data_IF_951412957291
#
_entry.id   IF_951412957291
#
_cell.length_a   1.000
_cell.length_b   1.000
_cell.length_c   1.000
_cell.angle_alpha   90.00
_cell.angle_beta   90.00
_cell.angle_gamma   90.00
#
_symmetry.space_group_name_H-M   'P 1'
#
loop_
_entity.id
_entity.type
_entity.pdbx_description
1 polymer ?
#
# COMPACT_ATOMS: atom_id res chain seq x y z
N UNK A 1 -17.34 -11.36 5.11
CA UNK A 1 -16.52 -10.56 6.07
C UNK A 1 -14.95 -10.39 6.26
N UNK A 2 -14.38 -9.61 4.95
CA UNK A 2 -13.10 -9.79 5.09
C UNK A 2 -12.28 -8.12 4.77
N UNK A 3 -13.32 -7.30 4.78
CA UNK A 3 -12.74 -5.60 4.39
C UNK A 3 -12.73 -4.62 5.90
N UNK A 4 -13.23 -5.50 7.00
CA UNK A 4 -12.88 -4.36 7.58
C UNK A 4 -11.31 -4.85 8.50
N UNK A 5 -10.56 -5.98 8.24
CA UNK A 5 -9.56 -6.07 8.77
C UNK A 5 -8.05 -5.09 8.62
N UNK A 6 -8.63 -4.94 7.13
CA UNK A 6 -7.19 -4.26 6.36
C UNK A 6 -7.30 -3.13 6.79
N UNK A 7 -8.53 -2.45 6.94
CA UNK A 7 -8.85 -1.03 7.05
C UNK A 7 -8.25 -0.20 8.86
N UNK A 8 -8.78 -1.92 9.75
CA UNK A 8 -7.84 -1.28 10.78
C UNK A 8 -6.30 -1.95 11.12
N UNK A 9 -5.52 -2.60 10.03
CA UNK A 9 -4.21 -2.93 10.08
C UNK A 9 -4.10 -1.78 9.35
N UNK A 10 -4.54 -1.08 8.30
CA UNK A 10 -3.62 0.13 7.19
C UNK A 10 -3.81 1.07 8.49
N UNK A 11 -4.79 1.86 9.22
CA UNK A 11 -4.98 2.69 10.05
C UNK A 11 -3.60 2.83 11.15
N UNK A 12 -3.33 0.96 11.72
CA UNK A 12 -2.46 0.89 12.92
C UNK A 12 -1.15 1.04 11.50
N UNK A 13 -0.83 0.46 10.68
CA UNK A 13 0.47 0.70 9.91
C UNK A 13 0.73 2.16 9.60
N UNK A 14 -0.06 2.61 9.54
CA UNK A 14 -0.33 4.03 9.31
C UNK A 14 0.36 5.16 10.78
N UNK A 15 -0.11 4.63 11.53
CA UNK A 15 -0.01 5.21 12.67
C UNK A 15 1.13 5.10 13.79
N UNK A 16 2.05 3.66 13.37
CA UNK A 16 2.96 2.94 14.29
C UNK A 16 4.01 2.89 13.41
N UNK A 17 3.92 3.33 12.23
CA UNK A 17 5.38 3.16 11.18
C UNK A 17 5.11 1.33 11.06
N UNK A 18 4.38 0.94 9.59
CA UNK A 18 4.96 -0.37 9.39
C UNK A 18 5.93 -0.79 8.65
N UNK A 19 6.49 -1.93 8.84
CA UNK A 19 7.67 -2.37 7.60
C UNK A 19 7.33 -2.39 5.96
N UNK A 20 8.14 -2.07 5.11
CA UNK A 20 7.88 -2.08 3.76
C UNK A 20 7.25 -3.42 3.53
N UNK A 21 7.40 -5.24 3.93
CA UNK A 21 7.04 -5.68 3.74
C UNK A 21 5.24 -6.16 4.08
N UNK A 22 5.13 -5.60 5.43
CA UNK A 22 3.40 -5.41 5.81
C UNK A 22 2.61 -4.23 4.47
N UNK A 23 3.31 -3.26 4.48
CA UNK A 23 2.50 -2.73 3.05
C UNK A 23 2.94 -3.45 1.52
N UNK A 24 4.06 -4.29 1.54
CA UNK A 24 3.83 -4.49 0.04
C UNK A 24 2.78 -6.02 0.45
N UNK A 25 2.80 -6.68 1.33
CA UNK A 25 1.54 -7.85 1.25
C UNK A 25 0.14 -7.43 1.21
N UNK A 26 -0.06 -6.31 1.75
CA UNK A 26 -1.12 -5.61 2.05
C UNK A 26 -1.83 -5.24 0.29
N UNK A 27 -0.67 -4.62 -0.24
CA UNK A 27 -1.03 -3.94 -1.68
C UNK A 27 -1.10 -5.35 -2.58
N UNK A 28 -0.25 -6.55 -2.29
CA UNK A 28 -0.93 -7.75 -2.50
C UNK A 28 -1.81 -8.08 -2.60
N UNK A 29 -2.36 -8.34 -1.47
CA UNK A 29 -3.82 -9.24 -0.87
C UNK A 29 -4.88 -8.13 -1.67
N UNK A 30 -5.26 -7.35 -1.93
CA UNK A 30 -5.82 -5.92 -2.91
C UNK A 30 -5.81 -6.25 -4.11
N UNK A 31 -4.86 -6.48 -4.63
CA UNK A 31 -4.19 -6.74 -5.79
C UNK A 31 -5.25 -8.00 -6.47
N UNK A 32 -4.63 -8.98 -5.43
CA UNK A 32 -4.85 -10.23 -5.55
C UNK A 32 -6.69 -10.51 -5.66
N UNK A 33 -7.41 -9.88 -4.80
CA UNK A 33 -8.70 -9.59 -4.88
C UNK A 33 -9.40 -8.82 -5.85
N UNK A 34 -8.68 -8.10 -6.77
CA UNK A 34 -8.97 -7.21 -7.87
C UNK A 34 -9.27 -6.05 -7.42
N UNK A 35 -8.99 -5.80 -6.34
CA UNK A 35 -9.46 -4.09 -5.66
C UNK A 35 -8.19 -3.27 -5.68
N UNK A 36 -7.91 -2.94 -7.25
CA UNK A 36 -6.96 -2.23 -7.98
C UNK A 36 -7.02 -0.60 -7.20
N UNK A 37 -8.06 -0.07 -6.80
CA UNK A 37 -8.44 1.16 -6.66
C UNK A 37 -7.95 1.47 -4.90
N UNK A 38 -7.79 0.22 -4.00
CA UNK A 38 -7.68 0.08 -2.55
C UNK A 38 -6.01 -0.56 -2.39
N UNK A 39 -5.78 -1.24 -3.31
CA UNK A 39 -4.30 -1.40 -3.27
C UNK A 39 -3.54 -0.15 -3.60
N UNK A 40 -3.54 0.76 -4.49
CA UNK A 40 -3.43 2.00 -4.88
C UNK A 40 -3.06 3.20 -3.69
N UNK A 41 -4.21 3.24 -3.15
CA UNK A 41 -4.66 3.67 -2.02
C UNK A 41 -3.36 3.32 -0.69
N UNK A 42 -3.60 2.12 -0.57
CA UNK A 42 -2.21 1.58 0.12
C UNK A 42 -1.26 1.78 0.05
N UNK A 43 -0.85 1.50 -1.13
CA UNK A 43 0.66 2.16 -1.96
C UNK A 43 1.42 3.54 -1.61
N UNK A 44 -0.01 4.52 -1.88
CA UNK A 44 0.14 5.88 -1.63
C UNK A 44 0.67 5.92 0.17
N UNK A 45 -0.31 5.65 0.95
CA UNK A 45 0.18 5.45 2.24
C UNK A 45 1.03 4.43 2.95
N UNK A 46 1.68 3.72 2.16
CA UNK A 46 2.59 3.10 2.51
C UNK A 46 3.71 3.62 2.34
N UNK A 47 3.76 5.33 1.21
CA UNK A 47 5.02 6.04 0.23
C UNK A 47 4.95 7.18 1.94
N UNK A 48 3.76 6.91 2.24
CA UNK A 48 3.87 8.22 3.40
C UNK A 48 4.65 8.32 4.58
N UNK A 49 3.87 6.78 5.02
CA UNK A 49 4.44 5.88 6.25
C UNK A 49 5.96 5.59 6.67
N UNK A 50 6.48 5.22 5.23
CA UNK A 50 7.67 5.09 4.99
C UNK A 50 8.80 5.88 4.01
N UNK A 51 8.37 7.46 3.91
CA UNK A 51 8.86 8.03 3.61
C UNK A 51 10.50 8.51 3.87
N UNK A 52 10.96 7.76 5.56
CA UNK A 52 12.42 8.05 6.18
C UNK A 52 12.39 6.64 5.04
N UNK A 53 12.06 5.78 5.07
CA UNK A 53 12.71 4.81 4.20
C UNK A 53 13.35 4.52 3.00
N UNK A 54 14.01 4.97 2.75
CA UNK A 54 14.74 4.85 0.86
C UNK A 54 14.87 3.55 0.63
N UNK A 55 14.81 2.40 1.40
CA UNK A 55 14.83 1.28 0.45
C UNK A 55 13.29 0.86 0.31
N UNK A 56 12.31 1.17 1.27
CA UNK A 56 11.12 0.53 0.91
C UNK A 56 10.37 1.66 -0.10
N UNK A 57 10.86 2.71 -0.20
CA UNK A 57 10.40 3.26 -1.85
C UNK A 57 10.43 2.87 -2.55
N UNK A 58 11.87 2.43 -2.98
CA UNK A 58 12.26 1.36 -4.69
C UNK A 58 11.60 -0.01 -4.65
N UNK A 59 11.33 -0.53 -3.80
CA UNK A 59 10.25 -1.65 -3.41
C UNK A 59 8.83 -1.59 -3.48
N UNK A 60 8.44 -0.69 -3.03
CA UNK A 60 6.80 0.28 -3.07
C UNK A 60 6.79 0.47 -4.73
N UNK A 61 7.71 1.11 -5.47
CA UNK A 61 7.90 1.45 -6.89
C UNK A 61 7.81 0.05 -8.06
N UNK A 62 8.77 -0.94 -7.33
CA UNK A 62 8.30 -1.91 -7.87
C UNK A 62 7.48 -2.99 -7.81
N UNK A 63 6.83 -3.04 -7.44
CA UNK A 63 5.48 -3.61 -6.61
C UNK A 63 4.26 -2.91 -7.58
N UNK A 64 4.35 -1.47 -7.43
CA UNK A 64 3.05 -0.98 -8.48
C UNK A 64 3.64 -1.07 -9.49
N UNK A 65 4.88 -1.13 -10.30
CA UNK A 65 4.90 -1.26 -11.66
C UNK A 65 4.50 -2.63 -12.04
N UNK A 66 4.87 -3.99 -11.31
CA UNK A 66 4.41 -5.33 -11.14
C UNK A 66 3.10 -5.74 -11.55
N UNK A 67 2.06 -4.59 -10.90
CA UNK A 67 0.87 -5.07 -10.41
C UNK A 67 -0.26 -3.85 -11.53
N UNK A 68 0.93 -3.13 -12.25
CA UNK A 68 0.57 -2.16 -13.40
C UNK A 68 -0.69 -1.02 -12.34
N UNK A 69 -0.32 -0.88 -10.80
CA UNK A 69 -1.19 0.49 -10.42
C UNK A 69 -0.85 1.31 -10.83
N UNK A 70 -1.93 2.63 -11.15
CA UNK A 70 -1.48 3.51 -11.81
C UNK A 70 -1.43 4.12 -10.31
N UNK A 71 0.20 4.99 -10.11
CA UNK A 71 0.85 5.47 -8.81
C UNK A 71 0.06 7.12 -8.20
N UNK A 72 -1.34 7.33 -9.54
CA UNK A 72 -2.04 8.29 -9.04
C UNK A 72 -3.32 7.68 -9.96
N UNK A 73 -4.77 7.89 -9.10
CA UNK A 73 -5.61 9.09 -8.98
C UNK A 73 -5.77 9.33 -8.07
N UNK A 74 -5.07 10.28 -7.34
CA UNK A 74 -5.88 11.52 -6.40
C UNK A 74 -6.71 12.50 -7.46
N UNK A 75 -7.37 12.76 -7.29
CA UNK A 75 -8.09 13.87 -7.67
C UNK A 75 -9.67 13.86 -7.64
N UNK A 76 -10.23 15.43 -7.31
CA UNK A 76 -9.70 16.49 -6.81
C UNK A 76 -9.36 17.27 -5.54
#
# INVERSE_FOLDING_TARGET
>A
MARHRADGLDRRLAAKGGSADEWLRLVRSYSALGERERAAQVLERARMALAADSAAGGRLDLLARELGLPGRPGKP
#
